data_IF_965303249867
#
_entry.id   IF_965303249867
#
_cell.length_a   1.000
_cell.length_b   1.000
_cell.length_c   1.000
_cell.angle_alpha   90.00
_cell.angle_beta   90.00
_cell.angle_gamma   90.00
#
_symmetry.space_group_name_H-M   'P 1'
#
loop_
_entity.id
_entity.type
_entity.pdbx_description
1 polymer ?
#
# COMPACT_ATOMS: atom_id res chain seq x y z
N UNK A 1 -0.16 -15.72 20.91
CA UNK A 1 0.41 -16.44 19.11
C UNK A 1 1.13 -14.68 19.39
N UNK A 2 2.12 -15.22 18.62
CA UNK A 2 3.18 -13.80 18.42
C UNK A 2 2.93 -13.63 16.58
N UNK A 3 2.57 -13.01 16.15
CA UNK A 3 2.12 -12.15 14.93
C UNK A 3 3.09 -11.52 14.57
N UNK A 4 4.49 -11.45 13.68
CA UNK A 4 5.93 -10.85 13.60
C UNK A 4 4.87 -9.38 12.29
N UNK A 5 4.54 -10.25 11.49
CA UNK A 5 3.81 -9.03 10.29
C UNK A 5 2.43 -8.84 10.18
N UNK A 6 2.00 -8.08 10.02
CA UNK A 6 0.46 -7.44 9.85
C UNK A 6 0.26 -7.00 8.32
N UNK A 7 -0.63 -7.41 7.71
CA UNK A 7 -0.95 -6.56 6.09
C UNK A 7 -1.98 -6.01 6.22
N UNK A 8 -2.04 -5.06 5.58
CA UNK A 8 -3.47 -3.96 5.95
C UNK A 8 -2.60 -2.63 4.71
N UNK A 9 -4.06 -1.97 3.89
CA UNK A 9 -5.28 -2.68 3.77
C UNK A 9 -5.25 -3.65 2.69
N UNK A 10 -6.33 -4.67 3.20
CA UNK A 10 -5.73 -5.66 1.99
C UNK A 10 -7.50 -6.19 1.80
N UNK A 11 -6.29 -7.73 0.60
CA UNK A 11 -7.41 -8.37 -0.17
C UNK A 11 -8.03 -6.92 -1.43
N UNK A 12 -9.15 -7.91 -2.12
CA UNK A 12 -9.19 -6.90 -3.09
C UNK A 12 -9.32 -5.01 -2.44
N UNK A 13 -9.98 -4.82 -1.44
CA UNK A 13 -10.34 -3.49 -1.08
C UNK A 13 -9.42 -3.13 -1.49
N UNK A 14 -7.98 -2.80 -1.30
CA UNK A 14 -7.23 -1.88 -1.99
C UNK A 14 -7.00 -1.41 -2.94
N UNK A 15 -7.34 -1.94 -3.85
CA UNK A 15 -7.56 -1.87 -5.30
C UNK A 15 -8.41 -0.75 -6.04
N UNK A 16 -8.92 -0.18 -4.79
CA UNK A 16 -10.60 1.09 -4.66
C UNK A 16 -9.87 1.95 -3.19
N UNK A 17 -9.11 1.96 -2.74
CA UNK A 17 -9.37 2.40 -1.30
C UNK A 17 -8.33 4.23 -1.69
N UNK A 18 -8.38 5.17 -1.35
CA UNK A 18 -7.97 6.14 -1.43
C UNK A 18 -7.34 6.78 0.14
N UNK A 19 -5.44 6.22 0.29
CA UNK A 19 -5.29 6.56 1.90
C UNK A 19 -5.70 7.39 2.53
N UNK A 20 -5.71 8.87 2.12
CA UNK A 20 -5.74 9.98 2.34
C UNK A 20 -7.54 10.09 2.80
N UNK A 21 -8.19 9.12 2.39
CA UNK A 21 -9.93 8.88 3.02
C UNK A 21 -9.20 8.88 4.48
N UNK A 22 -8.53 7.61 5.17
CA UNK A 22 -8.45 7.29 6.12
C UNK A 22 -7.50 8.21 7.41
N UNK A 23 -6.74 8.93 6.88
CA UNK A 23 -6.01 10.01 7.42
C UNK A 23 -6.74 11.77 8.19
N UNK A 24 -5.93 12.01 9.33
CA UNK A 24 -6.56 13.09 9.79
C UNK A 24 -7.46 12.92 10.89
N UNK A 25 -8.30 14.51 10.80
CA UNK A 25 -9.02 13.97 12.01
C UNK A 25 -10.61 13.17 11.47
N UNK A 26 -11.18 12.30 12.70
CA UNK A 26 -11.69 10.97 12.22
C UNK A 26 -12.85 11.52 11.57
N UNK A 27 -14.07 12.58 12.39
CA UNK A 27 -15.05 13.10 11.73
C UNK A 27 -15.23 13.82 10.52
N UNK A 28 -13.91 14.76 9.64
CA UNK A 28 -14.31 14.64 8.60
C UNK A 28 -13.43 14.08 7.43
N UNK A 29 -13.60 12.41 7.83
CA UNK A 29 -12.99 11.26 6.92
C UNK A 29 -14.51 10.96 6.06
N UNK A 30 -14.31 10.70 4.75
CA UNK A 30 -15.50 10.64 3.88
C UNK A 30 -16.01 8.95 4.55
N UNK A 31 -17.23 8.78 4.51
CA UNK A 31 -17.85 7.37 4.00
C UNK A 31 -17.82 7.05 2.36
N UNK A 32 -17.14 6.00 2.11
CA UNK A 32 -17.33 5.32 1.22
C UNK A 32 -17.76 3.92 0.32
N UNK A 33 -18.30 3.75 -0.65
CA UNK A 33 -18.89 2.41 -1.23
C UNK A 33 -17.27 1.41 -1.75
N UNK A 34 -17.23 0.51 -0.26
CA UNK A 34 -16.40 -0.60 -1.59
C UNK A 34 -16.87 -1.32 -2.47
N UNK A 35 -16.56 -1.11 -3.50
CA UNK A 35 -16.73 -2.06 -4.24
C UNK A 35 -16.44 -3.80 -4.55
N UNK A 36 -15.49 -4.13 -4.17
CA UNK A 36 -15.40 -5.45 -3.58
C UNK A 36 -15.99 -6.25 -2.86
N UNK A 37 -16.39 -5.76 -1.99
CA UNK A 37 -17.36 -6.50 -0.55
C UNK A 37 -18.69 -5.66 -0.83
N UNK A 38 -18.59 -4.59 -1.59
CA UNK A 38 -20.24 -3.76 -1.71
C UNK A 38 -20.84 -3.68 -0.49
N UNK A 39 -19.90 -3.00 0.53
CA UNK A 39 -20.17 -2.39 1.54
C UNK A 39 -19.38 -1.15 2.11
N UNK A 40 -19.96 -0.31 2.79
CA UNK A 40 -19.88 1.00 3.50
C UNK A 40 -18.65 0.93 3.96
N UNK A 41 -17.38 1.73 3.97
CA UNK A 41 -16.29 1.85 4.73
C UNK A 41 -16.73 3.44 5.04
N UNK A 42 -16.31 3.26 6.37
CA UNK A 42 -16.18 4.54 7.01
C UNK A 42 -14.94 5.67 7.33
N UNK A 43 -14.01 4.92 6.81
CA UNK A 43 -12.88 4.97 7.22
C UNK A 43 -12.22 5.57 8.66
N UNK A 44 -12.57 5.56 9.65
CA UNK A 44 -13.04 5.87 10.96
C UNK A 44 -11.37 4.88 11.43
N UNK A 45 -11.32 3.71 10.57
CA UNK A 45 -9.77 2.91 10.98
C UNK A 45 -8.94 3.22 9.64
N UNK A 46 -7.75 3.81 9.80
CA UNK A 46 -6.84 4.13 8.40
C UNK A 46 -5.41 4.20 9.02
N UNK A 47 -4.47 4.70 8.25
CA UNK A 47 -3.16 4.51 8.57
C UNK A 47 -2.60 4.41 9.54
N UNK A 48 -2.92 5.68 10.37
CA UNK A 48 -2.06 6.39 11.73
C UNK A 48 -2.73 5.70 12.59
N UNK A 49 -4.18 4.62 12.63
CA UNK A 49 -4.85 3.57 14.06
C UNK A 49 -4.08 2.67 13.53
N UNK A 50 -3.80 2.07 11.85
CA UNK A 50 -3.61 0.64 12.15
C UNK A 50 -1.89 0.76 12.86
N UNK A 51 -0.92 1.85 11.85
CA UNK A 51 0.69 1.92 12.85
C UNK A 51 0.26 1.87 14.51
N UNK A 52 -0.67 2.23 15.04
CA UNK A 52 -0.56 2.25 16.35
C UNK A 52 -0.70 0.89 16.89
N UNK A 53 -1.84 0.73 16.34
CA UNK A 53 -2.03 -1.16 16.00
C UNK A 53 -1.17 -2.27 16.36
N UNK A 54 -0.62 -2.21 15.21
CA UNK A 54 1.10 -2.98 14.95
C UNK A 54 1.85 -2.50 16.27
N UNK A 55 1.77 -1.47 16.85
CA UNK A 55 2.97 -0.95 17.61
C UNK A 55 2.80 -1.80 19.09
N UNK A 56 1.07 -1.61 19.40
CA UNK A 56 0.52 -2.44 20.64
C UNK A 56 0.65 -3.75 20.87
N UNK A 57 1.08 -4.45 19.38
CA UNK A 57 1.00 -5.74 19.33
C UNK A 57 2.45 -6.14 19.12
N UNK A 58 3.58 -5.41 18.83
CA UNK A 58 5.15 -5.46 18.68
C UNK A 58 5.32 -6.52 16.96
N UNK A 59 4.13 -5.91 15.98
CA UNK A 59 4.37 -6.56 15.09
C UNK A 59 4.42 -4.96 14.05
N UNK A 60 5.08 -6.24 13.25
CA UNK A 60 5.48 -4.70 11.61
C UNK A 60 4.73 -4.52 10.49
N UNK A 61 4.57 -3.46 10.80
CA UNK A 61 3.39 -2.91 9.32
C UNK A 61 3.79 -3.77 8.16
N UNK A 62 2.84 -4.09 7.19
CA UNK A 62 3.03 -4.16 5.71
C UNK A 62 1.81 -4.13 5.21
N UNK A 63 2.29 -2.33 4.52
CA UNK A 63 0.75 -1.59 3.76
C UNK A 63 0.92 -2.31 1.94
N UNK A 64 -0.18 -2.49 1.66
CA UNK A 64 -0.34 -2.38 0.00
C UNK A 64 -0.94 -1.03 -0.75
N UNK A 65 -0.14 -1.04 -1.74
CA UNK A 65 -0.43 0.36 -2.64
C UNK A 65 -1.66 0.20 -3.24
N UNK A 66 -2.50 1.73 -3.58
CA UNK A 66 -3.78 0.99 -4.93
C UNK A 66 -3.03 0.69 -5.80
N UNK A 67 -2.97 -0.20 -6.75
CA UNK A 67 -2.87 -0.34 -8.29
C UNK A 67 -3.84 -0.80 -8.86
N UNK A 68 -5.16 -0.46 -8.45
CA UNK A 68 -6.21 -0.39 -9.37
C UNK A 68 -6.59 0.87 -9.81
N UNK A 69 -7.06 1.58 -8.41
CA UNK A 69 -7.82 3.23 -9.05
C UNK A 69 -6.64 4.48 -8.70
N UNK A 70 -6.25 3.75 -8.04
CA UNK A 70 -4.82 4.62 -7.73
C UNK A 70 -3.84 4.99 -8.10
N UNK A 71 -2.72 6.14 -8.20
CA UNK A 71 -1.33 6.38 -8.77
C UNK A 71 -0.31 6.67 -8.46
N UNK A 72 0.69 6.33 -8.87
CA UNK A 72 2.03 6.81 -8.33
C UNK A 72 2.49 7.66 -7.57
N UNK A 73 1.92 8.96 -7.91
CA UNK A 73 2.02 9.97 -6.91
C UNK A 73 1.10 9.98 -5.53
N UNK A 74 -0.13 8.79 -5.49
CA UNK A 74 -0.81 8.47 -4.25
C UNK A 74 0.22 7.52 -3.84
N UNK A 75 0.67 6.36 -4.07
CA UNK A 75 1.87 5.40 -3.49
C UNK A 75 3.14 6.28 -3.22
N UNK A 76 3.37 7.27 -3.85
CA UNK A 76 4.88 8.53 -3.45
C UNK A 76 4.17 8.89 -2.16
N UNK A 77 3.13 9.62 -2.09
CA UNK A 77 2.81 10.29 -0.96
C UNK A 77 2.65 9.30 0.03
N UNK A 78 1.80 8.06 0.31
CA UNK A 78 2.07 7.41 1.62
C UNK A 78 3.10 6.86 1.56
N UNK A 79 4.43 6.54 1.26
CA UNK A 79 5.29 6.17 1.96
C UNK A 79 6.12 7.52 2.42
N UNK A 80 6.11 8.94 1.87
CA UNK A 80 6.61 9.65 2.21
C UNK A 80 5.43 10.39 3.64
N UNK A 81 4.16 10.29 3.53
CA UNK A 81 3.26 10.40 4.68
C UNK A 81 3.93 9.59 5.62
N UNK A 82 4.24 8.31 5.52
CA UNK A 82 4.73 7.15 6.59
C UNK A 82 6.08 7.48 7.26
N UNK A 83 7.12 7.95 5.95
CA UNK A 83 8.31 7.43 6.50
C UNK A 83 9.37 8.76 6.34
N UNK A 84 8.47 10.30 5.98
CA UNK A 84 9.31 11.08 5.54
C UNK A 84 9.64 11.49 6.57
N UNK A 85 10.94 12.45 6.63
CA UNK A 85 11.72 13.08 7.90
C UNK A 85 11.60 14.32 7.52
N UNK A 86 12.09 15.29 6.45
CA UNK A 86 12.02 16.58 5.45
C UNK A 86 10.75 17.19 6.06
N UNK A 87 10.93 18.58 5.63
CA UNK A 87 10.40 19.78 6.02
C UNK A 87 9.28 19.61 4.58
N UNK A 88 8.46 18.64 4.24
CA UNK A 88 7.56 18.47 2.87
C UNK A 88 6.49 18.45 3.36
N UNK A 89 5.26 18.40 2.23
CA UNK A 89 4.06 18.47 2.48
C UNK A 89 3.80 17.27 3.10
N UNK A 90 3.57 16.22 2.87
CA UNK A 90 3.34 15.01 2.88
C UNK A 90 3.30 14.48 5.07
N UNK A 91 5.11 14.73 4.91
CA UNK A 91 5.71 14.53 6.11
C UNK A 91 5.36 15.34 6.94
N UNK A 92 5.16 16.78 7.20
CA UNK A 92 4.58 17.84 7.91
C UNK A 92 2.95 17.53 7.95
N UNK A 93 2.38 16.45 6.81
CA UNK A 93 0.92 16.16 7.00
C UNK A 93 0.62 15.37 8.35
N UNK A 94 1.67 14.15 8.25
CA UNK A 94 1.35 13.59 9.15
C UNK A 94 1.55 13.96 10.91
N UNK A 95 2.91 15.20 10.51
CA UNK A 95 3.14 15.84 12.14
C UNK A 95 1.67 16.34 12.88
N UNK A 96 1.23 16.94 11.44
CA UNK A 96 0.15 18.30 12.08
C UNK A 96 -1.21 16.98 12.91
N UNK A 97 -1.51 16.01 12.19
CA UNK A 97 -2.49 14.59 12.59
C UNK A 97 -1.81 14.53 13.97
N UNK A 98 -0.39 14.70 14.68
CA UNK A 98 -0.13 13.93 15.53
C UNK A 98 1.01 13.31 15.87
N UNK A 99 1.65 13.34 15.12
CA UNK A 99 2.30 12.27 14.51
C UNK A 99 3.89 12.43 13.96
N UNK A 100 3.96 12.95 15.10
CA UNK A 100 5.53 13.40 14.81
C UNK A 100 6.54 13.07 13.88
N UNK A 101 7.26 11.99 14.64
CA UNK A 101 7.73 10.60 14.11
C UNK A 101 7.80 9.90 13.11
N UNK A 102 8.33 9.85 12.03
CA UNK A 102 7.73 8.95 11.24
C UNK A 102 7.69 7.44 11.72
N UNK A 103 6.81 6.61 10.80
CA UNK A 103 6.30 5.16 11.27
C UNK A 103 7.34 4.55 10.68
N UNK A 104 7.89 4.87 9.62
CA UNK A 104 9.44 3.38 9.32
C UNK A 104 8.87 2.44 8.80
N UNK A 105 7.54 2.57 8.20
CA UNK A 105 6.98 1.34 7.21
C UNK A 105 7.83 0.77 6.38
N UNK A 106 8.04 -0.78 6.52
CA UNK A 106 9.59 -1.11 6.02
C UNK A 106 8.66 -2.10 4.98
N UNK A 107 7.60 -2.18 4.86
CA UNK A 107 6.94 -3.66 3.92
C UNK A 107 6.06 -3.16 3.11
N UNK A 108 6.12 -2.86 1.78
CA UNK A 108 4.87 -2.52 0.84
C UNK A 108 4.73 -3.57 -0.14
N UNK A 109 3.32 -3.66 -0.61
CA UNK A 109 2.90 -4.75 -1.31
C UNK A 109 2.01 -3.86 -2.66
N UNK A 110 2.52 -3.67 -3.71
CA UNK A 110 2.92 -3.40 -5.57
C UNK A 110 1.46 -4.02 -5.78
N UNK A 111 0.27 -3.66 -5.29
CA UNK A 111 -1.76 -3.82 -5.27
C UNK A 111 -1.70 -5.56 -4.40
N UNK A 112 -2.90 -5.99 -5.12
CA UNK A 112 -3.18 -7.36 -4.33
C UNK A 112 -3.70 -7.94 -5.62
N UNK A 113 -3.56 -9.31 -5.95
CA UNK A 113 -3.80 -10.42 -7.15
C UNK A 113 -4.59 -9.52 -8.38
N UNK A 114 -3.26 -8.70 -9.18
CA UNK A 114 -3.86 -8.13 -10.55
C UNK A 114 -4.09 -9.37 -11.41
N UNK A 115 -3.91 -10.21 -10.98
CA UNK A 115 -3.80 -11.08 -12.42
C UNK A 115 -5.45 -11.22 -12.28
N UNK A 116 -6.52 -11.25 -11.20
CA UNK A 116 -7.92 -12.12 -11.53
C UNK A 116 -8.83 -10.71 -11.69
N UNK A 117 -9.53 -11.69 -13.10
CA UNK A 117 -10.99 -10.99 -13.06
C UNK A 117 -11.59 -10.22 -12.05
N UNK A 118 -11.80 -10.56 -11.14
CA UNK A 118 -12.76 -9.77 -10.17
C UNK A 118 -12.52 -8.75 -9.76
N UNK A 119 -10.55 -8.53 -10.06
CA UNK A 119 -10.53 -7.23 -9.09
C UNK A 119 -10.15 -6.30 -9.83
N UNK A 120 -10.45 -5.37 -8.99
CA UNK A 120 -10.68 -3.78 -9.51
C UNK A 120 -8.88 -3.03 -10.19
N UNK A 121 -9.44 -3.22 -11.58
CA UNK A 121 -7.60 -2.81 -12.14
C UNK A 121 -6.97 -3.81 -12.49
N UNK A 122 -8.13 -5.36 -13.16
CA UNK A 122 -7.54 -6.84 -13.21
C UNK A 122 -5.96 -5.82 -14.55
N UNK A 123 -4.89 -7.03 -14.59
CA UNK A 123 -4.37 -6.66 -15.57
C UNK A 123 -3.86 -8.05 -16.30
N UNK A 124 -2.53 -7.94 -17.36
CA UNK A 124 -2.07 -9.11 -17.86
C UNK A 124 -0.83 -8.85 -16.92
N UNK A 125 0.07 -10.01 -17.61
CA UNK A 125 1.12 -10.64 -16.61
C UNK A 125 2.26 -9.16 -17.23
N UNK A 126 2.38 -8.68 -18.39
CA UNK A 126 3.34 -8.05 -19.14
C UNK A 126 2.70 -6.69 -18.41
N UNK A 127 1.71 -6.21 -18.33
CA UNK A 127 1.09 -4.81 -17.87
C UNK A 127 1.28 -4.37 -16.48
N UNK A 128 1.12 -5.58 -15.67
CA UNK A 128 1.04 -5.70 -14.27
C UNK A 128 2.84 -5.37 -14.23
N UNK A 129 3.85 -6.13 -14.77
CA UNK A 129 4.58 -6.03 -14.46
C UNK A 129 5.72 -4.58 -14.92
N UNK A 130 5.04 -4.09 -16.22
CA UNK A 130 5.42 -2.44 -16.37
C UNK A 130 4.83 -1.81 -15.29
N UNK A 131 3.65 -1.55 -14.94
CA UNK A 131 3.54 -0.77 -14.33
C UNK A 131 3.88 -0.95 -12.69
N UNK A 132 3.77 -2.05 -12.26
CA UNK A 132 4.70 -2.72 -10.89
C UNK A 132 6.06 -1.81 -10.85
N UNK A 133 6.77 -2.30 -12.11
CA UNK A 133 8.07 -1.19 -12.34
C UNK A 133 8.36 0.16 -12.03
N UNK A 134 7.03 0.79 -12.14
CA UNK A 134 7.14 2.09 -12.39
C UNK A 134 6.56 2.49 -10.60
N UNK A 135 5.92 2.10 -10.24
CA UNK A 135 5.48 2.38 -8.58
C UNK A 135 6.57 1.78 -7.94
N UNK A 136 7.24 0.70 -8.09
CA UNK A 136 8.49 0.58 -7.70
C UNK A 136 9.60 1.32 -7.86
N UNK A 137 9.84 1.94 -8.32
CA UNK A 137 10.69 3.53 -8.85
C UNK A 137 10.46 4.90 -7.92
N UNK A 138 9.09 4.85 -8.01
CA UNK A 138 8.83 6.36 -7.21
C UNK A 138 8.73 5.98 -5.54
N UNK A 139 8.32 4.65 -5.18
CA UNK A 139 8.55 4.44 -3.75
C UNK A 139 9.83 4.42 -3.08
N UNK A 140 10.78 3.65 -4.23
CA UNK A 140 12.29 3.64 -3.57
C UNK A 140 12.90 4.56 -3.85
N UNK A 141 12.32 5.81 -4.44
CA UNK A 141 13.08 6.99 -4.71
C UNK A 141 12.72 7.96 -3.17
N UNK A 142 11.41 7.85 -2.96
CA UNK A 142 11.01 8.33 -1.67
C UNK A 142 11.59 7.50 -0.92
N UNK A 143 11.96 6.81 -0.49
CA UNK A 143 12.33 6.15 0.59
C UNK A 143 13.25 4.58 0.47
N UNK A 144 14.34 4.92 -0.07
CA UNK A 144 15.23 3.64 -0.48
C UNK A 144 15.38 2.28 0.30
N UNK A 145 15.04 2.62 1.41
CA UNK A 145 14.78 1.65 2.75
C UNK A 145 13.95 0.58 2.69
N UNK A 146 13.01 1.06 2.29
CA UNK A 146 11.47 0.22 2.15
C UNK A 146 11.83 -1.63 1.71
N UNK A 147 10.83 -2.58 1.28
CA UNK A 147 11.12 -3.39 0.77
C UNK A 147 9.39 -3.65 -0.03
N UNK A 148 10.01 -4.12 -0.85
CA UNK A 148 8.61 -4.53 -2.09
C UNK A 148 8.54 -5.20 -2.54
N UNK A 149 7.23 -6.06 -2.20
CA UNK A 149 6.38 -6.86 -2.89
C UNK A 149 5.70 -7.15 -3.69
N UNK A 150 5.81 -8.22 -4.97
CA UNK A 150 4.98 -8.34 -5.57
C UNK A 150 3.30 -9.32 -5.96
N UNK A 151 2.66 -9.00 -6.73
CA UNK A 151 1.64 -9.73 -6.64
C UNK A 151 1.87 -11.01 -7.83
N UNK A 152 2.26 -11.91 -7.02
CA UNK A 152 2.37 -13.61 -6.94
C UNK A 152 0.86 -14.10 -7.59
N UNK A 153 0.96 -15.11 -8.04
CA UNK A 153 -0.55 -15.89 -8.36
C UNK A 153 -0.56 -17.40 -7.61
N UNK A 154 0.49 -18.09 -8.19
CA UNK A 154 0.17 -19.23 -7.50
C UNK A 154 1.69 -20.00 -7.38
N UNK A 155 2.86 -19.82 -7.67
CA UNK A 155 4.02 -19.86 -7.99
C UNK A 155 4.73 -20.27 -9.04
N UNK A 156 3.80 -21.13 -10.08
CA UNK A 156 4.40 -21.76 -10.91
C UNK A 156 3.20 -21.51 -12.30
N UNK A 157 2.54 -20.78 -12.24
CA UNK A 157 1.55 -19.90 -13.36
C UNK A 157 2.56 -18.89 -14.62
N UNK A 158 1.86 -18.66 -15.68
CA UNK A 158 2.59 -17.62 -16.90
C UNK A 158 2.76 -16.81 -15.94
N UNK A 159 1.67 -16.10 -15.14
CA UNK A 159 1.47 -14.70 -14.64
C UNK A 159 3.25 -14.66 -13.80
N UNK A 160 3.14 -15.44 -13.05
CA UNK A 160 4.38 -15.82 -12.05
C UNK A 160 5.78 -15.88 -12.68
N UNK A 161 5.99 -16.48 -14.09
CA UNK A 161 7.19 -16.55 -14.91
C UNK A 161 7.23 -15.16 -15.15
N UNK A 162 6.55 -14.17 -16.01
CA UNK A 162 6.19 -13.24 -16.60
C UNK A 162 6.95 -11.86 -15.48
N UNK A 163 6.17 -12.38 -14.18
CA UNK A 163 6.04 -11.25 -13.08
C UNK A 163 7.40 -11.36 -12.50
N UNK A 164 8.32 -12.52 -11.94
CA UNK A 164 9.59 -12.80 -11.93
C UNK A 164 10.66 -12.26 -12.78
N UNK A 165 10.02 -12.52 -14.36
CA UNK A 165 11.49 -11.78 -15.19
C UNK A 165 11.47 -10.90 -15.45
N UNK A 166 10.70 -10.25 -15.51
CA UNK A 166 10.75 -8.48 -15.30
C UNK A 166 10.85 -7.65 -13.86
N UNK A 167 10.03 -8.25 -12.82
CA UNK A 167 9.91 -7.14 -12.04
C UNK A 167 10.74 -7.72 -10.68
N UNK A 168 11.49 -8.33 -10.93
CA UNK A 168 12.48 -9.33 -9.51
C UNK A 168 13.74 -7.91 -8.87
N UNK A 169 14.48 -7.46 -10.49
CA UNK A 169 15.32 -6.70 -10.19
C UNK A 169 15.01 -5.21 -9.44
N UNK A 170 13.44 -4.74 -9.64
CA UNK A 170 13.28 -3.95 -8.66
C UNK A 170 12.15 -3.87 -7.66
N UNK A 171 12.15 -5.55 -7.01
CA UNK A 171 11.30 -5.36 -5.63
C UNK A 171 12.09 -6.64 -5.17
N UNK A 172 11.83 -7.01 -3.29
CA UNK A 172 12.62 -7.56 -2.86
C UNK A 172 11.54 -8.76 -2.29
N UNK A 173 10.48 -9.03 -2.65
CA UNK A 173 9.72 -10.10 -2.54
C UNK A 173 8.70 -10.68 -3.73
#
# INVERSE_FOLDING_TARGET
MRIPVLRWPGGNFVSGYHWTDGVGPVEQRPRRMDLAWHTEESNRFGTDEFIEYCRSLGTEPYICVNMGTGTMDEAQAWVEYCNGTGDTYWANLRRRYGHEEPYRVKYWGLGNEMYGRWQIGALRAEDYAKKAIEFAKVMKWTDPSIQLVGCGENGWSEWDRVVLEELSPFVDY
#
